data_IF_237135967574
#
_entry.id   IF_237135967574
#
_cell.length_a   1.000
_cell.length_b   1.000
_cell.length_c   1.000
_cell.angle_alpha   90.00
_cell.angle_beta   90.00
_cell.angle_gamma   90.00
#
_symmetry.space_group_name_H-M   'P 1'
#
loop_
_entity.id
_entity.type
_entity.pdbx_description
1 polymer ?
#
# COMPACT_ATOMS: atom_id res chain seq x y z
N UNK A 1 -25.08 5.46 -7.98
CA UNK A 1 -24.44 4.20 -8.13
C UNK A 1 -23.24 4.48 -7.65
N UNK A 2 -22.39 4.59 -6.24
CA UNK A 2 -21.62 4.87 -6.17
C UNK A 2 -20.66 4.02 -6.38
N UNK A 3 -19.30 4.29 -7.12
CA UNK A 3 -18.04 3.10 -7.49
C UNK A 3 -17.03 3.05 -5.95
N UNK A 4 -17.76 0.97 -6.44
CA UNK A 4 -16.57 0.50 -4.97
C UNK A 4 -15.30 1.65 -5.45
N UNK A 5 -14.83 2.21 -4.22
CA UNK A 5 -13.60 2.21 -3.51
C UNK A 5 -12.43 1.25 -4.27
N UNK A 6 -11.61 1.59 -4.67
CA UNK A 6 -10.54 0.65 -4.96
C UNK A 6 -9.67 0.88 -3.77
N UNK A 7 -9.15 -0.80 -3.13
CA UNK A 7 -8.72 -1.23 -2.30
C UNK A 7 -7.06 -2.05 -2.71
N UNK A 8 -5.92 -1.06 -2.78
CA UNK A 8 -4.49 -1.94 -2.27
C UNK A 8 -4.36 -2.38 -1.43
N UNK A 9 -3.42 -3.53 -1.62
CA UNK A 9 -3.37 -4.53 0.06
C UNK A 9 -1.71 -4.62 -0.37
N UNK A 10 -1.06 -4.58 0.25
CA UNK A 10 0.73 -4.92 0.86
C UNK A 10 0.40 -5.74 1.88
N UNK A 11 0.92 -6.86 1.70
CA UNK A 11 0.68 -8.14 2.65
C UNK A 11 2.25 -8.35 3.00
N UNK A 12 2.44 -8.81 3.58
CA UNK A 12 3.59 -9.27 4.38
C UNK A 12 4.88 -8.71 4.41
N UNK A 13 5.25 -7.17 4.18
CA UNK A 13 6.20 -6.55 4.05
C UNK A 13 7.17 -6.47 5.10
N UNK A 14 8.33 -7.05 5.15
CA UNK A 14 9.18 -7.72 5.39
C UNK A 14 10.81 -6.34 5.50
N UNK A 15 10.59 -5.66 6.49
CA UNK A 15 12.19 -4.52 6.56
C UNK A 15 12.42 -5.02 8.43
N UNK A 16 13.88 -4.50 8.32
CA UNK A 16 14.79 -4.46 9.17
C UNK A 16 15.03 -3.09 9.55
N UNK A 17 15.17 -2.47 10.91
CA UNK A 17 14.60 -1.36 11.36
C UNK A 17 15.09 -1.43 12.94
N UNK A 18 15.76 -0.26 13.44
CA UNK A 18 15.70 -0.28 14.98
C UNK A 18 14.65 0.38 15.40
N UNK A 19 13.94 -0.32 16.59
CA UNK A 19 13.10 -0.24 17.23
C UNK A 19 12.98 -0.58 18.79
N UNK A 20 12.74 0.34 19.35
CA UNK A 20 13.00 0.28 21.11
C UNK A 20 13.60 1.59 22.16
N UNK A 21 13.69 1.48 22.95
CA UNK A 21 13.51 2.54 24.11
C UNK A 21 14.95 2.06 24.93
N UNK A 22 15.45 1.11 25.02
CA UNK A 22 16.43 0.26 25.52
C UNK A 22 17.64 0.43 24.78
N UNK A 23 18.96 0.25 25.16
CA UNK A 23 20.00 0.37 24.43
C UNK A 23 20.09 -0.76 23.59
N UNK A 24 19.90 -2.08 23.87
CA UNK A 24 20.06 -3.26 23.58
C UNK A 24 18.94 -2.78 21.51
N UNK A 25 17.95 -2.70 21.98
CA UNK A 25 16.75 -2.33 21.18
C UNK A 25 17.13 -0.97 19.90
N UNK A 26 18.38 -0.32 20.07
CA UNK A 26 18.90 0.96 19.53
C UNK A 26 19.83 0.15 18.94
N UNK A 27 20.46 -0.63 19.24
CA UNK A 27 22.05 -0.71 18.78
C UNK A 27 21.66 -2.20 17.77
N UNK A 28 20.63 -2.85 17.66
CA UNK A 28 20.55 -3.92 17.21
C UNK A 28 19.15 -3.83 16.32
N UNK A 29 19.07 -4.65 15.01
CA UNK A 29 17.93 -4.04 14.08
C UNK A 29 17.26 -5.61 14.73
N UNK A 30 16.20 -5.01 14.17
CA UNK A 30 15.00 -6.02 14.66
C UNK A 30 14.24 -6.25 13.26
N UNK A 31 13.41 -7.48 13.15
CA UNK A 31 12.97 -7.97 11.54
C UNK A 31 11.18 -8.09 11.89
N UNK A 32 10.83 -6.76 11.26
CA UNK A 32 9.48 -6.44 11.40
C UNK A 32 8.43 -7.11 10.04
N UNK A 33 7.18 -6.98 10.08
CA UNK A 33 6.47 -7.76 9.28
C UNK A 33 5.43 -6.16 9.02
N UNK A 34 5.14 -5.79 8.13
CA UNK A 34 4.39 -4.48 8.13
C UNK A 34 3.70 -5.15 6.90
N UNK A 35 1.57 -4.70 7.32
CA UNK A 35 0.74 -4.73 6.75
C UNK A 35 0.09 -3.50 6.09
N UNK A 36 0.20 -3.42 4.60
CA UNK A 36 -0.88 -2.04 4.74
C UNK A 36 -2.00 -2.10 3.84
N UNK A 37 -2.95 -1.44 4.01
CA UNK A 37 -4.24 -1.53 3.04
C UNK A 37 -4.97 0.42 2.57
N UNK A 38 -4.50 0.54 1.67
CA UNK A 38 -4.76 1.81 0.80
C UNK A 38 -5.57 1.84 0.06
N UNK A 39 -6.78 2.65 1.18
CA UNK A 39 -7.98 3.11 -0.04
C UNK A 39 -8.02 4.26 -0.93
N UNK A 40 -8.33 4.05 -2.04
CA UNK A 40 -8.18 5.27 -2.75
C UNK A 40 -9.72 5.11 -3.45
N UNK A 41 -10.22 6.38 -3.96
CA UNK A 41 -11.63 6.64 -4.79
C UNK A 41 -11.61 6.24 -6.10
N UNK A 42 -12.14 5.57 -6.54
CA UNK A 42 -12.23 5.38 -8.20
C UNK A 42 -11.77 6.77 -8.93
N UNK A 43 -10.62 6.18 -9.48
CA UNK A 43 -10.08 7.34 -10.30
C UNK A 43 -10.88 7.28 -11.63
N UNK A 44 -11.90 8.22 -12.01
CA UNK A 44 -12.50 8.64 -13.10
C UNK A 44 -11.78 8.45 -14.16
N UNK A 45 -11.50 6.80 -14.79
CA UNK A 45 -10.71 6.75 -16.15
C UNK A 45 -11.36 7.31 -16.91
N UNK A 46 -11.31 8.11 -17.39
CA UNK A 46 -12.26 8.14 -18.94
C UNK A 46 -11.45 7.28 -19.95
N UNK A 47 -12.84 6.67 -19.67
CA UNK A 47 -12.58 5.74 -20.79
C UNK A 47 -12.36 6.75 -22.39
N UNK A 48 -11.31 6.87 -22.94
CA UNK A 48 -11.12 7.39 -23.81
C UNK A 48 -11.67 5.97 -25.33
N UNK A 49 -12.22 5.94 -25.53
CA UNK A 49 -13.10 5.04 -26.50
C UNK A 49 -12.62 5.56 -27.66
N UNK A 50 -11.53 4.35 -27.72
CA UNK A 50 -10.97 4.38 -28.99
C UNK A 50 -12.13 3.83 -29.89
N UNK A 51 -12.83 4.58 -30.33
CA UNK A 51 -13.89 4.66 -31.24
C UNK A 51 -12.29 4.06 -32.43
N UNK A 52 -12.35 2.43 -33.11
CA UNK A 52 -11.94 2.10 -34.07
C UNK A 52 -13.14 2.91 -35.29
N UNK A 53 -12.54 3.48 -35.86
CA UNK A 53 -13.16 4.21 -37.41
C UNK A 53 -13.84 3.15 -37.62
N UNK A 54 -15.17 3.17 -37.86
CA UNK A 54 -16.04 2.76 -39.11
C UNK A 54 -16.70 3.94 -39.55
#
# INVERSE_FOLDING_TARGET
MAQPAAIIRIKNLRLRTFIGIKEEEINNRQDIVINVTIHYPPIKRALAKISTMR
#
